data_IF_144711894976
#
_entry.id   IF_144711894976
#
_cell.length_a   1.000
_cell.length_b   1.000
_cell.length_c   1.000
_cell.angle_alpha   90.00
_cell.angle_beta   90.00
_cell.angle_gamma   90.00
#
_symmetry.space_group_name_H-M   'P 1'
#
loop_
_entity.id
_entity.type
_entity.pdbx_description
1 polymer ?
#
# COMPACT_ATOMS: atom_id res chain seq x y z
N UNK A 1 -35.63 -14.58 2.80
CA UNK A 1 -34.99 -13.72 2.77
C UNK A 1 -33.53 -13.55 3.83
N UNK A 2 -32.79 -14.87 3.40
CA UNK A 2 -31.32 -14.56 4.03
C UNK A 2 -30.30 -14.74 2.93
N UNK A 3 -30.55 -15.12 1.79
CA UNK A 3 -29.65 -16.26 0.81
C UNK A 3 -29.14 -14.96 -0.16
N UNK A 4 -29.59 -13.45 -0.21
CA UNK A 4 -28.67 -12.29 -0.95
C UNK A 4 -27.29 -12.14 -0.03
N UNK A 5 -27.19 -12.15 0.73
CA UNK A 5 -25.83 -11.28 1.50
C UNK A 5 -24.65 -12.14 1.62
N UNK A 6 -24.69 -13.31 1.44
CA UNK A 6 -23.03 -14.03 0.93
C UNK A 6 -22.05 -13.88 -0.80
N UNK A 7 -23.41 -13.45 -0.92
CA UNK A 7 -22.83 -13.30 -2.96
C UNK A 7 -22.69 -11.97 -3.47
N UNK A 8 -22.13 -10.87 -2.60
CA UNK A 8 -21.60 -9.77 -2.85
C UNK A 8 -20.22 -9.39 -2.60
N UNK A 9 -19.62 -10.50 -1.49
CA UNK A 9 -18.15 -10.28 -0.78
C UNK A 9 -17.57 -11.06 -2.35
N UNK A 10 -18.10 -12.17 -3.13
CA UNK A 10 -17.02 -13.06 -3.46
C UNK A 10 -17.61 -12.24 -4.68
N UNK A 11 -18.54 -11.40 -5.74
CA UNK A 11 -18.00 -10.89 -6.75
C UNK A 11 -17.26 -9.24 -6.51
N UNK A 12 -17.38 -8.77 -5.56
CA UNK A 12 -15.97 -8.00 -4.89
C UNK A 12 -14.58 -8.35 -5.64
N UNK A 13 -14.64 -9.37 -4.54
CA UNK A 13 -13.44 -10.13 -4.79
C UNK A 13 -12.72 -10.87 -6.26
N UNK A 14 -13.99 -11.22 -7.03
CA UNK A 14 -13.60 -11.62 -8.47
C UNK A 14 -13.49 -9.87 -9.52
N UNK A 15 -14.59 -8.79 -8.95
CA UNK A 15 -14.24 -8.01 -9.67
C UNK A 15 -12.94 -7.30 -9.84
N UNK A 16 -12.19 -6.96 -8.20
CA UNK A 16 -10.94 -6.76 -8.33
C UNK A 16 -9.37 -7.42 -9.34
N UNK A 17 -10.11 -8.88 -9.44
CA UNK A 17 -9.18 -9.65 -10.27
C UNK A 17 -9.14 -9.55 -11.67
N UNK A 18 -10.12 -9.26 -12.01
CA UNK A 18 -10.08 -7.77 -13.34
C UNK A 18 -9.46 -6.83 -13.75
N UNK A 19 -8.13 -7.20 -14.42
CA UNK A 19 -7.66 -5.28 -14.46
C UNK A 19 -7.08 -4.55 -13.11
N UNK A 20 -5.86 -5.73 -13.06
CA UNK A 20 -4.87 -4.99 -12.27
C UNK A 20 -4.03 -3.70 -13.60
N UNK A 21 -4.48 -3.07 -14.11
CA UNK A 21 -3.52 -2.17 -15.23
C UNK A 21 -2.33 -1.73 -14.04
N UNK A 22 -1.43 -1.70 -14.19
CA UNK A 22 -0.46 -1.40 -13.19
C UNK A 22 0.15 -0.19 -13.90
N UNK A 23 -0.09 1.16 -13.43
CA UNK A 23 0.45 2.51 -14.09
C UNK A 23 1.28 3.06 -13.16
N UNK A 24 2.06 3.66 -14.03
CA UNK A 24 3.28 4.46 -13.30
C UNK A 24 2.76 5.91 -12.44
N UNK A 25 3.03 6.17 -11.27
CA UNK A 25 2.90 7.26 -10.70
C UNK A 25 4.25 8.02 -10.38
N UNK A 26 4.19 9.25 -10.18
CA UNK A 26 4.87 10.02 -9.89
C UNK A 26 4.80 10.56 -8.44
N UNK A 27 5.86 10.36 -7.59
CA UNK A 27 5.92 10.92 -5.99
C UNK A 27 7.15 11.50 -5.66
N UNK A 28 6.73 12.39 -4.95
CA UNK A 28 8.17 12.99 -4.28
C UNK A 28 8.53 12.50 -3.31
N UNK A 29 9.66 12.39 -3.33
CA UNK A 29 10.74 11.89 -1.53
C UNK A 29 11.96 12.28 -1.21
N UNK A 30 11.57 12.70 0.17
CA UNK A 30 12.93 12.94 0.68
C UNK A 30 14.44 11.90 0.59
N UNK A 31 15.16 12.13 0.70
CA UNK A 31 16.50 10.90 0.42
C UNK A 31 16.36 10.03 1.14
N UNK A 32 16.07 10.34 2.11
CA UNK A 32 16.23 9.36 3.84
C UNK A 32 14.98 8.41 3.17
N UNK A 33 14.29 8.82 2.50
CA UNK A 33 12.86 8.12 2.24
C UNK A 33 13.08 6.99 1.19
N UNK A 34 13.78 7.45 0.20
CA UNK A 34 14.32 6.66 -1.02
C UNK A 34 15.22 5.87 -0.53
N UNK A 35 16.26 5.92 0.42
CA UNK A 35 17.09 5.38 1.12
C UNK A 35 16.63 4.03 1.93
N UNK A 36 15.42 4.40 2.47
CA UNK A 36 14.58 3.28 3.37
C UNK A 36 14.08 2.24 2.34
N UNK A 37 13.50 2.90 0.81
CA UNK A 37 13.07 1.98 0.44
C UNK A 37 14.19 1.06 -0.27
N UNK A 38 15.02 1.32 -0.52
CA UNK A 38 16.04 0.86 -1.14
C UNK A 38 16.57 -0.29 -0.90
N UNK A 39 16.85 0.11 0.84
CA UNK A 39 17.22 -1.08 2.13
C UNK A 39 16.47 -1.96 2.18
N UNK A 40 14.84 -1.83 1.63
CA UNK A 40 14.01 -2.51 1.94
C UNK A 40 14.13 -3.20 0.37
N UNK A 41 14.27 -3.10 -0.56
CA UNK A 41 14.66 -3.90 -1.48
C UNK A 41 15.81 -4.58 -1.87
N UNK A 42 16.71 -4.32 -1.03
CA UNK A 42 17.78 -4.89 -1.18
C UNK A 42 17.65 -6.24 0.24
N UNK A 43 17.10 -5.93 1.17
CA UNK A 43 17.00 -6.66 2.22
C UNK A 43 16.06 -7.86 2.10
N UNK A 44 15.09 -7.67 1.32
CA UNK A 44 14.15 -8.79 0.81
C UNK A 44 14.36 -9.26 -0.58
N UNK A 45 14.98 -8.72 -1.18
CA UNK A 45 15.52 -9.35 -2.68
C UNK A 45 14.07 -8.68 -3.53
N UNK A 46 13.84 -7.65 -3.01
CA UNK A 46 12.61 -7.23 -4.24
C UNK A 46 13.06 -6.78 -5.51
N UNK A 47 12.07 -6.83 -6.84
CA UNK A 47 12.43 -6.06 -7.78
C UNK A 47 12.96 -4.92 -7.99
N UNK A 48 12.28 -4.09 -7.15
CA UNK A 48 11.95 -2.41 -7.38
C UNK A 48 11.44 -1.94 -6.23
N UNK A 49 12.21 -0.40 -6.10
CA UNK A 49 11.42 0.10 -5.36
C UNK A 49 9.97 0.39 -5.50
N UNK A 50 9.21 0.30 -6.37
CA UNK A 50 7.76 0.09 -6.87
C UNK A 50 7.05 -1.21 -6.29
N UNK A 51 7.96 -2.11 -5.92
CA UNK A 51 7.44 -3.40 -4.74
C UNK A 51 7.53 -3.27 -3.54
N UNK A 52 8.33 -2.25 -2.79
CA UNK A 52 8.67 -2.00 -2.02
C UNK A 52 7.26 -0.98 -1.42
N UNK A 53 7.36 -0.22 -2.06
CA UNK A 53 6.18 1.29 -1.57
C UNK A 53 4.39 0.15 -1.76
N UNK A 54 4.26 -1.01 -2.87
CA UNK A 54 3.07 -1.44 -3.07
C UNK A 54 3.32 -2.39 -1.46
N UNK A 55 4.18 -3.08 -1.02
CA UNK A 55 4.02 -3.45 0.20
C UNK A 55 3.49 -3.11 1.36
N UNK A 56 4.03 -1.62 1.14
CA UNK A 56 3.95 -1.06 2.10
C UNK A 56 2.36 -0.19 3.01
N UNK A 57 1.69 -0.15 0.91
CA UNK A 57 0.28 0.04 1.09
C UNK A 57 -0.47 -0.75 1.15
N UNK A 58 -0.39 -1.90 0.43
CA UNK A 58 -1.09 -3.34 0.83
C UNK A 58 -0.99 -3.43 2.52
N UNK A 59 0.11 -3.30 3.44
CA UNK A 59 -0.01 -3.38 4.38
C UNK A 59 -1.01 -2.76 5.18
N UNK A 60 -0.99 -1.34 4.86
CA UNK A 60 -1.73 -0.29 5.23
C UNK A 60 -3.14 -0.16 5.10
N UNK A 61 -3.51 -0.61 3.73
CA UNK A 61 -4.86 -1.16 3.12
C UNK A 61 -5.61 -2.19 4.42
N UNK A 62 -5.15 -3.82 4.67
CA UNK A 62 -4.92 -4.86 5.71
C UNK A 62 -5.09 -4.39 7.25
N UNK A 63 -4.15 -3.33 7.08
CA UNK A 63 -4.50 -2.76 8.59
C UNK A 63 -5.30 -1.59 8.92
N UNK A 64 -6.27 -1.32 8.02
CA UNK A 64 -7.04 0.26 7.89
C UNK A 64 -7.57 0.17 9.57
N UNK A 65 -7.27 -0.56 10.38
CA UNK A 65 -7.60 -0.33 11.71
C UNK A 65 -6.50 0.58 12.59
N UNK A 66 -5.28 0.83 11.92
CA UNK A 66 -4.24 1.22 12.38
C UNK A 66 -3.87 2.67 11.28
N UNK A 67 -4.89 3.56 10.94
CA UNK A 67 -5.02 4.20 9.77
C UNK A 67 -4.54 5.60 10.88
N UNK A 68 -4.85 5.78 11.92
CA UNK A 68 -5.01 6.64 12.53
C UNK A 68 -3.18 7.22 12.86
N UNK A 69 -2.91 5.51 13.50
CA UNK A 69 -1.42 5.65 13.98
C UNK A 69 -0.56 6.30 12.78
N UNK A 70 -0.78 5.90 11.38
CA UNK A 70 -0.04 6.42 10.60
C UNK A 70 -0.30 7.85 10.16
N UNK A 71 -1.47 8.14 10.38
CA UNK A 71 -2.20 9.43 9.68
C UNK A 71 -2.23 10.31 10.57
N UNK A 72 -2.52 10.50 11.63
CA UNK A 72 -2.91 11.27 13.11
C UNK A 72 -1.39 11.82 13.66
N UNK A 73 -0.60 11.16 13.81
CA UNK A 73 0.81 11.45 14.00
C UNK A 73 1.61 12.21 13.09
N UNK A 74 1.99 13.35 13.56
CA UNK A 74 3.28 14.08 12.62
C UNK A 74 4.39 13.17 13.02
N UNK A 75 4.43 13.22 11.25
CA UNK A 75 5.57 12.57 11.30
C UNK A 75 6.96 12.81 10.32
N UNK A 76 6.46 14.10 9.73
CA UNK A 76 7.48 14.91 9.06
C UNK A 76 8.47 15.09 10.08
N UNK A 77 9.52 14.45 9.61
CA UNK A 77 10.96 14.52 10.55
C UNK A 77 11.79 15.88 10.00
N UNK A 78 11.30 16.95 8.53
CA UNK A 78 11.82 17.81 8.07
C UNK A 78 10.60 18.76 7.29
N UNK A 79 9.46 18.78 8.03
CA UNK A 79 8.62 19.80 7.86
C UNK A 79 8.89 20.82 9.23
N UNK A 80 9.42 22.24 8.35
CA UNK A 80 8.95 23.34 9.58
C UNK A 80 7.51 24.04 9.21
#
# INVERSE_FOLDING_TARGET
MLHLLANTNQNQKYQRKGQLMRQEYEVELKDFQNEYLNDMVKKYDLPDTGKAVRILIDFAIEKADMESEIFQDERCHSCD
#
